data_IF_612104362323
#
_entry.id   IF_612104362323
#
_cell.length_a   1.000
_cell.length_b   1.000
_cell.length_c   1.000
_cell.angle_alpha   90.00
_cell.angle_beta   90.00
_cell.angle_gamma   90.00
#
_symmetry.space_group_name_H-M   'P 1'
#
loop_
_entity.id
_entity.type
_entity.pdbx_description
1 polymer ?
#
# COMPACT_ATOMS: atom_id res chain seq x y z
N UNK A 1 28.63 -20.19 -22.11
CA UNK A 1 28.73 -18.57 -22.03
C UNK A 1 27.09 -17.83 -21.15
N UNK A 2 27.58 -18.01 -19.74
CA UNK A 2 26.45 -16.91 -19.36
C UNK A 2 26.37 -15.39 -19.78
N UNK A 3 25.30 -15.18 -20.20
CA UNK A 3 24.86 -13.45 -20.39
C UNK A 3 24.33 -13.09 -19.02
N UNK A 4 24.98 -12.66 -18.29
CA UNK A 4 24.27 -11.25 -16.86
C UNK A 4 23.92 -10.43 -17.53
N UNK A 5 23.15 -10.03 -17.96
CA UNK A 5 22.41 -8.89 -18.07
C UNK A 5 22.52 -7.43 -16.71
N UNK A 6 23.17 -6.24 -16.25
CA UNK A 6 23.05 -5.47 -15.67
C UNK A 6 21.37 -5.26 -15.28
N UNK A 7 21.03 -5.93 -13.90
CA UNK A 7 20.04 -4.82 -12.94
C UNK A 7 20.33 -3.64 -13.36
N UNK A 8 19.47 -2.33 -14.14
CA UNK A 8 19.43 -0.84 -13.91
C UNK A 8 19.57 -0.74 -12.09
N UNK A 9 21.16 -0.13 -11.46
CA UNK A 9 20.95 0.16 -10.43
C UNK A 9 20.11 1.15 -10.20
N UNK A 10 19.01 1.63 -9.39
CA UNK A 10 18.46 2.69 -9.09
C UNK A 10 18.82 3.55 -7.90
N UNK A 11 19.84 3.82 -8.26
CA UNK A 11 20.20 4.63 -7.58
C UNK A 11 19.53 6.12 -6.83
N UNK A 12 18.65 5.48 -5.66
CA UNK A 12 18.03 6.82 -5.19
C UNK A 12 18.99 7.55 -4.32
N UNK A 13 18.52 9.01 -4.54
CA UNK A 13 19.58 9.53 -3.18
C UNK A 13 19.16 9.58 -2.37
N UNK A 14 19.78 9.58 -0.92
CA UNK A 14 19.54 9.94 -0.04
C UNK A 14 19.66 11.11 0.24
N UNK A 15 18.06 11.77 0.33
CA UNK A 15 17.91 13.50 0.89
C UNK A 15 17.23 12.40 2.18
N UNK A 16 17.93 12.99 3.30
CA UNK A 16 17.04 13.27 4.65
C UNK A 16 15.78 13.86 4.65
N UNK A 17 14.99 13.11 4.92
CA UNK A 17 13.93 13.53 5.20
C UNK A 17 13.44 14.85 5.41
N UNK A 18 13.09 16.04 5.06
CA UNK A 18 12.89 17.77 5.47
C UNK A 18 11.60 17.37 6.39
N UNK A 19 11.36 17.92 8.05
CA UNK A 19 10.56 17.69 8.24
C UNK A 19 9.10 16.94 8.03
N UNK A 20 9.11 15.14 8.37
CA UNK A 20 7.59 14.87 8.97
C UNK A 20 7.11 15.38 10.18
N UNK A 21 5.74 15.88 9.52
CA UNK A 21 4.82 16.21 10.40
C UNK A 21 4.72 15.23 11.11
N UNK A 22 4.45 14.70 11.94
CA UNK A 22 4.02 13.48 12.86
C UNK A 22 3.29 13.87 13.44
N UNK A 23 1.72 14.48 12.77
CA UNK A 23 0.79 14.92 13.46
C UNK A 23 -0.17 13.30 13.68
N UNK A 24 0.85 12.36 14.83
CA UNK A 24 -0.15 10.86 15.10
C UNK A 24 0.00 11.17 16.83
N UNK A 25 -0.80 11.65 17.58
CA UNK A 25 -0.71 11.13 19.51
C UNK A 25 0.17 9.32 19.07
N UNK A 26 1.09 9.46 20.25
CA UNK A 26 1.20 7.85 20.41
C UNK A 26 0.82 7.63 21.52
N UNK A 27 -0.03 7.84 22.05
CA UNK A 27 -0.63 7.16 23.22
C UNK A 27 -1.15 5.97 22.69
N UNK A 28 -0.14 5.21 22.61
CA UNK A 28 -0.55 3.74 22.48
C UNK A 28 -1.34 2.59 23.30
N UNK A 29 -1.57 3.41 24.39
CA UNK A 29 -2.82 2.51 25.09
C UNK A 29 -3.56 2.55 24.55
N UNK A 30 -4.79 3.64 23.17
CA UNK A 30 -5.65 3.51 23.25
C UNK A 30 -5.78 2.24 21.82
N UNK A 31 -4.70 1.95 21.11
CA UNK A 31 -4.98 0.85 20.42
C UNK A 31 -4.78 -0.11 20.85
N UNK A 32 -4.00 -0.89 21.46
CA UNK A 32 -4.32 -1.82 22.28
C UNK A 32 -5.61 -1.99 22.99
N UNK A 33 -5.91 -1.44 23.28
CA UNK A 33 -7.25 -1.48 23.61
C UNK A 33 -8.57 -1.45 22.29
N UNK A 34 -8.50 -0.68 21.68
CA UNK A 34 -9.44 -1.18 20.16
C UNK A 34 -8.88 -2.73 20.12
N UNK A 35 -7.53 -2.63 19.39
CA UNK A 35 -7.68 -4.35 19.18
C UNK A 35 -8.13 -5.61 19.52
N UNK A 36 -7.90 -4.95 20.90
CA UNK A 36 -8.63 -6.39 21.85
C UNK A 36 -9.64 -6.46 21.62
N UNK A 37 -10.61 -5.23 21.62
CA UNK A 37 -12.31 -4.71 21.84
C UNK A 37 -12.71 -5.65 20.26
N UNK A 38 -11.97 -5.41 18.91
CA UNK A 38 -11.86 -5.98 17.83
C UNK A 38 -11.63 -7.68 17.35
N UNK A 39 -10.88 -8.01 18.37
CA UNK A 39 -10.40 -9.18 18.55
C UNK A 39 -11.77 -9.55 18.99
N UNK A 40 -12.40 -9.95 20.64
CA UNK A 40 -13.96 -10.45 20.76
C UNK A 40 -14.25 -9.70 19.86
N UNK A 41 -15.25 -9.17 18.79
CA UNK A 41 -15.91 -9.20 18.37
C UNK A 41 -15.73 -9.76 16.80
N UNK A 42 -14.19 -10.22 16.43
CA UNK A 42 -14.07 -11.30 15.28
C UNK A 42 -14.22 -12.71 15.82
N UNK A 43 -14.04 -13.11 17.37
CA UNK A 43 -15.02 -14.30 17.96
C UNK A 43 -16.17 -14.66 18.23
N UNK A 44 -16.95 -13.30 18.35
CA UNK A 44 -18.32 -13.23 18.79
C UNK A 44 -19.00 -13.83 18.12
N UNK A 45 -19.84 -14.85 18.26
CA UNK A 45 -21.18 -14.95 16.99
C UNK A 45 -22.44 -14.12 16.99
N UNK A 46 -22.84 -14.09 15.82
CA UNK A 46 -23.27 -12.95 15.49
C UNK A 46 -23.22 -11.50 15.58
N UNK A 47 -21.99 -11.30 15.66
CA UNK A 47 -21.32 -9.99 15.25
C UNK A 47 -20.93 -9.83 13.87
N UNK A 48 -20.93 -8.58 13.68
CA UNK A 48 -20.64 -8.33 12.30
C UNK A 48 -19.14 -8.89 11.68
N UNK A 49 -18.22 -8.38 12.52
CA UNK A 49 -16.78 -8.90 12.50
C UNK A 49 -16.66 -10.13 12.67
N UNK A 50 -17.76 -11.47 12.53
CA UNK A 50 -17.42 -12.86 12.86
C UNK A 50 -16.93 -13.43 11.39
N UNK A 51 -17.90 -13.90 10.90
CA UNK A 51 -17.24 -14.70 9.96
C UNK A 51 -16.32 -13.84 8.33
N UNK A 52 -15.83 -13.25 8.74
CA UNK A 52 -14.61 -12.15 7.85
C UNK A 52 -14.02 -13.19 7.00
N UNK A 53 -13.99 -12.92 5.64
CA UNK A 53 -13.20 -13.53 5.03
C UNK A 53 -11.81 -13.58 5.16
N UNK A 54 -10.55 -14.57 5.16
CA UNK A 54 -9.33 -15.04 5.96
C UNK A 54 -8.76 -15.25 4.76
N UNK A 55 -7.46 -14.73 4.44
CA UNK A 55 -6.26 -15.04 3.81
C UNK A 55 -5.46 -15.45 4.43
N UNK A 56 -4.30 -15.84 4.37
CA UNK A 56 -2.95 -16.89 4.63
C UNK A 56 -1.89 -15.57 4.19
N UNK A 57 -0.78 -15.08 5.53
CA UNK A 57 -0.10 -14.66 5.48
C UNK A 57 1.35 -15.93 4.86
N UNK A 58 2.99 -14.89 4.44
CA UNK A 58 3.81 -15.96 4.35
C UNK A 58 4.42 -16.50 6.02
N UNK A 59 3.61 -15.87 6.96
CA UNK A 59 4.16 -16.09 8.29
C UNK A 59 3.16 -17.35 8.82
N UNK A 60 3.13 -18.48 9.00
CA UNK A 60 2.15 -19.57 9.13
C UNK A 60 1.39 -19.49 10.58
N UNK A 61 1.57 -18.55 11.57
CA UNK A 61 0.62 -18.23 12.57
C UNK A 61 -0.09 -16.88 12.41
N UNK A 62 0.37 -16.08 11.23
CA UNK A 62 -0.60 -15.25 11.27
C UNK A 62 -1.59 -15.01 9.98
N UNK A 63 -2.58 -14.76 10.04
CA UNK A 63 -3.44 -14.28 8.98
C UNK A 63 -4.21 -12.63 8.72
N UNK A 64 -4.71 -12.75 7.71
CA UNK A 64 -5.57 -11.59 7.76
C UNK A 64 -7.19 -11.90 7.24
N UNK A 65 -7.39 -10.90 8.30
CA UNK A 65 -9.22 -11.10 8.00
C UNK A 65 -9.56 -9.52 7.35
N UNK A 66 -10.63 -9.72 6.52
CA UNK A 66 -10.51 -8.96 5.70
C UNK A 66 -12.55 -7.93 5.62
N UNK A 67 -12.67 -7.34 5.97
CA UNK A 67 -13.87 -6.63 5.94
C UNK A 67 -13.67 -5.65 4.71
N UNK A 68 -14.58 -5.19 4.15
CA UNK A 68 -15.17 -4.26 3.45
C UNK A 68 -16.39 -3.79 3.54
N UNK A 69 -16.36 -2.04 3.38
CA UNK A 69 -17.23 -0.87 4.30
C UNK A 69 -16.74 -0.19 3.93
N UNK A 70 -18.22 0.65 3.51
CA UNK A 70 -18.12 2.03 2.74
C UNK A 70 -17.35 2.16 1.67
N UNK A 71 -16.40 1.04 0.88
CA UNK A 71 -16.02 1.28 0.01
C UNK A 71 -14.19 0.98 -0.07
N UNK A 72 -13.99 0.98 1.14
CA UNK A 72 -12.79 0.82 2.39
C UNK A 72 -12.39 -1.01 2.22
N UNK A 73 -11.18 -0.97 2.61
CA UNK A 73 -11.10 -2.65 2.98
C UNK A 73 -9.84 -1.92 4.15
N UNK A 74 -10.81 -3.35 5.44
CA UNK A 74 -9.86 -3.33 6.82
C UNK A 74 -9.36 -4.49 7.18
N UNK A 75 -8.29 -4.49 6.62
CA UNK A 75 -7.19 -6.00 6.86
C UNK A 75 -6.55 -6.27 8.28
N UNK A 76 -7.90 -6.92 9.21
CA UNK A 76 -7.01 -7.19 10.44
C UNK A 76 -6.02 -8.12 10.60
N UNK A 77 -5.00 -8.20 11.41
CA UNK A 77 -3.57 -9.49 11.44
C UNK A 77 -3.64 -10.14 12.53
N UNK A 78 -4.31 -11.52 12.68
CA UNK A 78 -4.57 -11.91 13.66
C UNK A 78 -3.47 -12.58 14.11
N UNK A 79 -3.00 -13.31 15.07
CA UNK A 79 -1.52 -13.71 15.62
C UNK A 79 -2.40 -15.08 16.53
N UNK A 80 -2.17 -16.24 15.22
CA UNK A 80 -3.50 -17.51 16.25
C UNK A 80 -2.79 -18.67 17.13
N UNK A 81 -1.34 -18.07 17.54
CA UNK A 81 -0.22 -18.18 18.37
C UNK A 81 -0.97 -17.53 19.59
N UNK A 82 -0.70 -16.34 20.05
CA UNK A 82 -1.15 -15.78 20.97
C UNK A 82 -2.43 -15.15 21.21
N UNK A 83 -3.33 -15.31 20.32
CA UNK A 83 -4.59 -15.21 19.75
C UNK A 83 -5.12 -13.79 20.91
N UNK A 84 -4.63 -12.77 19.31
CA UNK A 84 -4.73 -11.41 19.32
C UNK A 84 -4.53 -10.89 17.79
N UNK A 85 -4.70 -9.45 18.15
CA UNK A 85 -4.65 -8.65 16.57
C UNK A 85 -3.00 -8.49 17.07
N UNK A 86 -2.21 -8.69 15.81
CA UNK A 86 -1.22 -7.79 15.46
C UNK A 86 -1.05 -6.29 15.50
N UNK A 87 -2.35 -6.11 14.16
CA UNK A 87 -2.43 -4.94 14.26
C UNK A 87 -3.76 -5.15 13.22
N UNK A 88 -3.62 -3.38 12.60
CA UNK A 88 -4.67 -3.40 11.44
C UNK A 88 -3.98 -2.44 10.13
N UNK A 89 -4.23 -2.66 8.62
CA UNK A 89 -4.19 -1.90 7.63
C UNK A 89 -5.74 -1.46 7.37
N UNK A 90 -5.90 -0.31 6.88
CA UNK A 90 -7.54 0.13 6.46
C UNK A 90 -6.66 1.13 5.07
N UNK A 91 -7.28 0.66 3.76
CA UNK A 91 -7.13 0.93 2.36
C UNK A 91 -8.41 2.17 2.33
N UNK A 92 -7.99 2.88 2.51
CA UNK A 92 -9.01 4.50 2.72
C UNK A 92 -8.99 4.20 0.81
N UNK A 93 -9.97 5.14 0.77
CA UNK A 93 -10.41 5.85 -0.29
C UNK A 93 -9.62 6.99 0.01
N UNK A 94 -9.84 6.90 -1.83
CA UNK A 94 -8.81 8.61 -1.74
C UNK A 94 -9.93 9.44 -2.68
N UNK A 95 -10.91 10.08 -1.68
CA UNK A 95 -11.81 11.06 -2.27
C UNK A 95 -11.06 12.37 -2.14
N UNK A 96 -9.78 13.14 -2.46
CA UNK A 96 -9.10 13.68 -2.48
C UNK A 96 -8.58 13.35 -4.12
N UNK A 97 -8.88 11.97 -4.60
CA UNK A 97 -9.36 12.51 -5.96
C UNK A 97 -10.32 12.38 -6.61
N UNK A 98 -9.92 11.86 -8.37
CA UNK A 98 -11.34 12.43 -8.91
C UNK A 98 -12.02 10.95 -8.73
N UNK A 99 -13.35 10.69 -8.98
CA UNK A 99 -14.49 9.73 -8.48
C UNK A 99 -13.59 8.35 -9.58
N UNK A 100 -12.94 8.68 -10.37
CA UNK A 100 -12.50 7.21 -11.45
C UNK A 100 -11.53 6.95 -10.65
N UNK A 101 -10.64 7.70 -9.93
CA UNK A 101 -9.38 7.31 -9.41
C UNK A 101 -9.82 6.71 -7.66
N UNK A 102 -10.74 7.10 -7.39
CA UNK A 102 -11.29 6.48 -5.97
C UNK A 102 -12.22 5.20 -5.84
N UNK A 103 -12.43 4.96 -7.69
CA UNK A 103 -12.51 3.50 -7.73
C UNK A 103 -11.46 2.23 -7.75
N UNK A 104 -10.64 3.00 -7.94
CA UNK A 104 -9.22 2.03 -8.54
C UNK A 104 -8.35 1.58 -7.16
N UNK A 105 -8.06 3.53 -6.45
CA UNK A 105 -6.76 3.50 -5.52
C UNK A 105 -7.60 3.57 -4.10
N UNK A 106 -6.16 3.02 -3.46
CA UNK A 106 -6.61 3.51 -2.31
C UNK A 106 -5.33 3.47 -1.52
N UNK A 107 -5.20 4.43 -0.17
CA UNK A 107 -4.40 4.99 0.58
C UNK A 107 -3.94 3.48 1.73
N UNK A 108 -3.21 2.94 2.31
CA UNK A 108 -3.07 2.36 2.93
C UNK A 108 -2.31 2.95 4.01
N UNK A 109 -3.11 3.12 5.42
CA UNK A 109 -2.91 3.51 6.47
C UNK A 109 -2.73 2.36 7.79
N UNK A 110 -1.64 1.94 8.44
CA UNK A 110 -1.05 0.82 8.76
C UNK A 110 -0.91 1.39 10.49
N UNK A 111 -1.62 -0.15 11.38
CA UNK A 111 -1.16 0.17 12.52
C UNK A 111 -0.91 -1.02 13.40
N UNK A 112 0.49 -1.34 14.06
CA UNK A 112 0.81 -2.28 14.45
C UNK A 112 1.22 -2.12 15.96
N UNK A 113 0.71 -3.34 17.11
CA UNK A 113 1.75 -3.37 18.29
C UNK A 113 3.42 -3.18 17.71
N UNK A 114 3.67 -2.67 19.29
CA UNK A 114 5.33 -2.69 19.05
C UNK A 114 6.02 -3.68 18.91
N UNK A 115 5.48 -5.01 19.02
CA UNK A 115 6.36 -5.94 18.96
C UNK A 115 5.91 -6.88 17.93
N UNK A 116 4.89 -6.41 17.03
CA UNK A 116 4.42 -6.62 15.71
C UNK A 116 5.17 -6.26 13.97
N UNK A 117 6.17 -4.62 14.89
CA UNK A 117 6.91 -3.76 13.78
C UNK A 117 7.80 -4.35 13.40
N UNK A 118 8.36 -3.63 12.34
CA UNK A 118 9.51 -4.01 11.49
C UNK A 118 10.04 -5.55 11.36
N UNK A 119 8.84 -6.53 11.51
CA UNK A 119 8.45 -7.60 10.89
C UNK A 119 7.89 -8.35 9.72
N UNK A 120 8.07 -7.14 8.82
CA UNK A 120 7.69 -7.44 7.41
C UNK A 120 5.73 -7.31 7.16
N UNK A 121 5.35 -7.52 8.31
CA UNK A 121 3.83 -7.65 8.12
C UNK A 121 3.10 -6.71 7.31
N UNK A 122 3.42 -5.82 7.16
CA UNK A 122 2.68 -3.88 6.56
C UNK A 122 2.94 -4.80 5.17
N UNK A 123 4.47 -5.19 4.79
CA UNK A 123 5.02 -5.37 3.21
C UNK A 123 3.74 -6.63 3.36
N UNK A 124 3.75 -7.59 3.63
CA UNK A 124 3.11 -8.96 3.16
C UNK A 124 1.48 -8.55 3.02
N UNK A 125 0.57 -7.47 4.41
CA UNK A 125 -0.48 -7.32 3.52
C UNK A 125 -0.91 -5.93 2.19
N UNK A 126 -0.35 -5.69 1.96
CA UNK A 126 0.38 -4.16 0.74
C UNK A 126 0.73 -5.65 -0.36
N UNK A 127 0.77 -6.71 -0.06
CA UNK A 127 1.64 -7.24 -1.14
C UNK A 127 0.36 -8.63 -1.53
N UNK A 128 -0.63 -8.78 -0.37
CA UNK A 128 -1.91 -9.18 -0.19
C UNK A 128 -3.02 -8.16 -1.60
N UNK A 129 -2.80 -7.11 -1.08
CA UNK A 129 -3.82 -6.02 -1.84
C UNK A 129 -3.37 -5.83 -2.91
N UNK A 130 -2.07 -5.57 -3.37
CA UNK A 130 -1.53 -5.91 -4.99
C UNK A 130 -1.78 -6.76 -5.40
N UNK A 131 -1.81 -8.36 -5.42
CA UNK A 131 -1.55 -9.21 -5.63
C UNK A 131 -3.56 -9.86 -6.19
N UNK A 132 -4.53 -8.95 -5.32
CA UNK A 132 -5.78 -9.23 -5.25
C UNK A 132 -6.19 -8.08 -6.47
N UNK A 133 -5.28 -7.16 -7.16
CA UNK A 133 -5.55 -6.40 -8.01
C UNK A 133 -5.88 -4.78 -7.13
N UNK A 134 -6.76 -4.55 -6.20
CA UNK A 134 -6.07 -2.96 -5.56
C UNK A 134 -4.95 -2.39 -6.07
N UNK A 135 -4.96 -1.33 -6.29
CA UNK A 135 -4.03 0.03 -6.66
C UNK A 135 -3.41 0.33 -5.43
N UNK A 136 -2.32 1.29 -5.27
CA UNK A 136 -2.45 1.63 -3.93
C UNK A 136 -1.55 3.06 -3.98
N UNK A 137 -1.45 4.26 -3.59
CA UNK A 137 -1.15 5.31 -3.51
C UNK A 137 -0.95 6.23 -2.42
N UNK A 138 0.53 6.42 -2.28
CA UNK A 138 0.78 6.76 -1.19
C UNK A 138 -0.42 8.52 -0.52
N UNK A 139 -0.42 8.41 0.94
CA UNK A 139 -0.80 10.08 1.69
C UNK A 139 0.49 11.03 1.60
N UNK A 140 -0.09 12.31 1.39
CA UNK A 140 0.64 13.15 1.81
C UNK A 140 2.01 13.10 2.79
N UNK A 141 1.50 12.45 3.90
CA UNK A 141 3.02 12.60 4.82
C UNK A 141 2.91 11.02 4.90
N UNK A 142 4.41 10.59 5.18
CA UNK A 142 4.72 9.10 5.33
C UNK A 142 5.49 8.95 6.43
N UNK A 143 5.50 8.20 7.32
CA UNK A 143 6.71 7.66 8.35
C UNK A 143 7.61 7.25 7.38
N UNK A 144 9.08 6.89 8.01
CA UNK A 144 10.14 6.82 7.31
C UNK A 144 9.83 5.43 7.17
N UNK A 145 9.74 4.57 8.26
CA UNK A 145 9.36 3.16 7.90
C UNK A 145 8.31 3.02 7.11
N UNK A 146 7.24 3.61 6.59
CA UNK A 146 5.86 3.46 5.26
C UNK A 146 6.83 3.62 3.87
N UNK A 147 7.78 4.75 4.00
CA UNK A 147 8.61 5.70 2.88
C UNK A 147 9.24 3.98 2.61
N UNK A 148 10.27 3.50 3.64
CA UNK A 148 10.94 2.41 3.10
C UNK A 148 10.20 1.13 2.75
N UNK A 149 8.96 1.14 3.10
CA UNK A 149 8.08 -0.19 2.69
C UNK A 149 7.83 -0.05 1.70
N UNK A 150 7.27 1.62 1.23
CA UNK A 150 6.85 1.94 -0.13
C UNK A 150 7.76 1.41 -1.54
N UNK A 151 9.61 2.04 -1.00
CA UNK A 151 10.59 1.89 -1.83
C UNK A 151 11.00 0.43 -1.80
N UNK A 152 10.31 -0.62 -0.79
CA UNK A 152 10.86 -1.96 -1.28
C UNK A 152 9.90 -2.59 -2.17
N UNK A 153 8.61 -2.41 -2.36
CA UNK A 153 7.58 -2.58 -2.77
C UNK A 153 7.88 -2.33 -4.33
N UNK A 154 8.21 -0.93 -4.44
CA UNK A 154 8.42 -0.40 -5.75
C UNK A 154 9.68 -1.10 -6.85
N UNK A 155 10.46 -1.99 -6.14
CA UNK A 155 11.33 -2.92 -6.81
C UNK A 155 10.58 -4.02 -7.32
N UNK A 156 9.16 -4.64 -6.75
CA UNK A 156 8.88 -6.05 -7.54
C UNK A 156 7.50 -5.08 -8.13
N UNK A 157 6.85 -4.37 -7.94
CA UNK A 157 5.47 -4.13 -8.06
C UNK A 157 6.01 -2.93 -9.52
N UNK A 158 4.95 -2.60 -10.09
CA UNK A 158 5.08 -1.43 -11.20
C UNK A 158 4.90 -0.32 -10.36
N UNK A 159 5.32 0.58 -10.37
CA UNK A 159 5.41 2.20 -9.81
C UNK A 159 5.74 3.29 -10.43
N UNK A 160 5.01 4.41 -9.47
CA UNK A 160 4.96 5.67 -10.71
C UNK A 160 4.87 6.75 -9.54
N UNK A 161 5.19 7.97 -9.80
CA UNK A 161 4.75 9.17 -9.41
C UNK A 161 3.54 9.85 -9.87
N UNK A 162 2.40 10.39 -9.27
CA UNK A 162 1.76 11.54 -9.78
C UNK A 162 1.35 12.74 -8.81
N UNK A 163 1.02 13.81 -9.69
CA UNK A 163 0.82 14.77 -8.77
C UNK A 163 -0.47 14.95 -8.51
N UNK A 164 -1.13 14.96 -7.16
CA UNK A 164 -2.60 15.18 -6.94
C UNK A 164 -3.37 16.46 -7.14
N UNK A 165 -3.54 17.65 -7.50
CA UNK A 165 -3.97 18.44 -7.15
C UNK A 165 -5.21 19.08 -7.77
N UNK A 166 -6.35 19.47 -6.85
CA UNK A 166 -7.63 20.44 -7.32
C UNK A 166 -8.24 18.84 -7.70
N UNK A 167 -8.64 17.38 -7.02
CA UNK A 167 -8.76 16.53 -7.72
C UNK A 167 -8.45 15.86 -8.94
N UNK A 168 -7.57 16.30 -9.67
CA UNK A 168 -6.52 15.59 -10.70
C UNK A 168 -5.16 15.17 -10.85
N UNK A 169 -5.01 13.84 -11.14
CA UNK A 169 -4.05 12.83 -11.07
C UNK A 169 -3.44 13.53 -12.64
N UNK A 170 -2.15 13.51 -12.52
CA UNK A 170 -1.19 13.96 -13.30
C UNK A 170 0.50 12.83 -13.45
N UNK A 171 0.48 12.22 -14.09
CA UNK A 171 1.61 11.27 -14.24
C UNK A 171 2.89 12.21 -14.10
N UNK A 172 3.87 12.00 -13.48
CA UNK A 172 4.88 12.36 -13.21
C UNK A 172 6.12 11.61 -13.87
N UNK A 173 5.74 10.48 -14.27
CA UNK A 173 6.93 9.32 -14.63
C UNK A 173 7.18 8.24 -13.38
N UNK A 174 8.31 7.53 -13.58
CA UNK A 174 8.55 6.23 -12.79
C UNK A 174 9.93 7.16 -12.01
N UNK A 175 10.21 8.09 -11.99
CA UNK A 175 11.32 8.82 -11.64
C UNK A 175 10.67 10.18 -11.73
N UNK A 176 11.22 11.04 -10.75
CA UNK A 176 10.76 12.48 -10.46
C UNK A 176 11.95 12.94 -9.72
N UNK A 177 12.62 14.23 -10.14
CA UNK A 177 13.56 15.13 -9.00
C UNK A 177 13.37 15.07 -8.00
N UNK A 178 14.35 15.17 -7.35
CA UNK A 178 13.74 15.35 -5.87
C UNK A 178 13.13 16.66 -5.54
N UNK A 179 13.44 17.65 -5.92
CA UNK A 179 12.54 19.20 -5.87
C UNK A 179 10.91 18.54 -6.02
N UNK A 180 10.64 17.63 -7.06
CA UNK A 180 9.06 17.10 -7.05
C UNK A 180 8.91 16.00 -6.17
N UNK A 181 9.70 15.58 -5.40
CA UNK A 181 9.27 14.44 -4.31
C UNK A 181 9.07 15.22 -3.16
N UNK A 182 9.80 16.39 -2.55
CA UNK A 182 9.32 17.28 -1.54
C UNK A 182 8.27 17.79 -1.63
N UNK A 183 7.70 17.61 -2.66
CA UNK A 183 5.82 18.76 -2.75
C UNK A 183 5.03 17.99 -2.34
N UNK A 184 4.05 17.99 -1.27
CA UNK A 184 2.87 17.54 -0.41
C UNK A 184 2.18 17.06 -1.35
N UNK A 185 1.97 17.33 -2.95
CA UNK A 185 1.15 17.04 -3.58
C UNK A 185 1.36 15.68 -4.47
N UNK A 186 3.03 15.39 -4.62
CA UNK A 186 3.62 14.54 -5.00
C UNK A 186 3.45 12.91 -4.25
N UNK A 187 2.58 12.30 -5.18
CA UNK A 187 2.05 10.47 -4.78
C UNK A 187 3.11 9.56 -5.28
N UNK A 188 3.59 8.87 -4.52
CA UNK A 188 4.29 7.54 -5.40
C UNK A 188 2.85 6.50 -5.14
N UNK A 189 2.61 5.48 -6.29
CA UNK A 189 1.47 4.72 -6.69
C UNK A 189 2.05 3.27 -7.05
N UNK A 190 1.32 2.41 -6.50
CA UNK A 190 2.06 1.11 -6.77
C UNK A 190 0.40 0.46 -7.41
N UNK A 191 1.29 -0.54 -8.65
CA UNK A 191 -0.24 -1.08 -9.62
C UNK A 191 -0.54 -2.41 -9.07
N UNK A 192 -1.53 -2.90 -8.76
CA UNK A 192 -2.15 -3.76 -8.44
C UNK A 192 -1.91 -4.88 -9.71
N UNK A 193 -1.72 -6.79 -9.36
CA UNK A 193 -1.84 -7.39 -10.51
C UNK A 193 -3.02 -7.20 -11.63
N UNK A 194 -2.38 -7.80 -12.74
CA UNK A 194 -3.18 -7.92 -14.46
C UNK A 194 -3.57 -6.37 -14.62
N UNK A 195 -3.26 -5.19 -13.36
CA UNK A 195 -3.15 -3.52 -14.48
C UNK A 195 -1.68 -3.69 -14.93
N UNK A 196 -1.75 -2.76 -16.30
CA UNK A 196 -1.08 -2.12 -17.18
C UNK A 196 -1.03 -0.92 -16.67
N UNK A 197 0.25 -0.44 -16.81
CA UNK A 197 0.46 1.13 -16.35
C UNK A 197 -0.86 2.10 -17.13
N UNK A 198 -0.49 1.62 -18.42
CA UNK A 198 -1.52 2.29 -19.48
C UNK A 198 -3.28 2.30 -18.87
N UNK A 199 -3.55 1.13 -18.79
CA UNK A 199 -5.17 1.04 -18.43
C UNK A 199 -5.36 1.49 -17.30
N UNK A 200 -4.43 1.37 -16.29
CA UNK A 200 -4.27 2.02 -14.91
C UNK A 200 -4.59 3.23 -14.90
N UNK A 201 -3.47 4.33 -15.85
CA UNK A 201 -3.64 5.60 -16.03
C UNK A 201 -4.80 6.37 -16.61
N UNK A 202 -5.44 5.33 -17.92
CA UNK A 202 -6.77 5.47 -18.31
C UNK A 202 -7.60 5.06 -17.61
N UNK A 203 -7.93 4.24 -16.82
CA UNK A 203 -9.16 3.89 -15.38
C UNK A 203 -8.97 5.22 -14.51
N UNK A 204 -7.79 5.24 -14.00
CA UNK A 204 -8.17 6.79 -13.10
C UNK A 204 -8.12 7.91 -13.66
N UNK A 205 -8.55 8.15 -14.79
CA UNK A 205 -8.25 9.11 -15.63
C UNK A 205 -6.88 10.03 -15.11
N UNK A 206 -6.21 9.53 -15.26
CA UNK A 206 -4.74 10.28 -14.53
C UNK A 206 -4.28 10.96 -16.18
N UNK A 207 -4.02 12.12 -16.12
CA UNK A 207 -3.54 12.70 -17.20
C UNK A 207 -1.79 12.74 -17.62
N UNK A 208 -1.57 12.37 -18.72
CA UNK A 208 0.16 12.02 -18.83
C UNK A 208 -0.49 12.44 -20.06
N UNK A 209 1.28 13.09 -20.54
CA UNK A 209 2.08 13.50 -21.74
C UNK A 209 2.43 12.36 -22.10
N UNK A 210 1.48 10.67 -22.09
CA UNK A 210 1.84 9.58 -22.34
C UNK A 210 2.44 8.91 -23.22
N UNK A 211 3.90 9.55 -23.79
CA UNK A 211 4.68 8.80 -24.94
C UNK A 211 5.41 7.50 -24.11
N UNK A 212 5.59 8.02 -23.09
CA UNK A 212 6.21 6.65 -22.32
C UNK A 212 5.54 5.44 -21.64
N UNK A 213 4.40 5.52 -21.79
CA UNK A 213 3.33 4.25 -20.96
C UNK A 213 3.15 3.08 -21.99
N UNK A 214 3.32 3.56 -23.44
CA UNK A 214 3.23 2.98 -24.49
C UNK A 214 4.70 1.30 -24.70
N UNK A 215 5.33 2.02 -24.36
CA UNK A 215 7.10 0.92 -24.43
C UNK A 215 7.02 -0.03 -23.26
N UNK A 216 6.04 -0.36 -22.54
CA UNK A 216 6.84 -1.28 -21.35
C UNK A 216 6.06 -2.69 -21.43
N UNK A 217 6.52 -3.42 -21.37
CA UNK A 217 5.98 -4.85 -21.94
C UNK A 217 5.50 -5.50 -20.27
N UNK A 218 4.45 -6.17 -20.31
CA UNK A 218 4.35 -7.08 -19.24
C UNK A 218 5.12 -7.74 -18.47
N UNK A 219 5.60 -7.79 -17.19
CA UNK A 219 6.49 -8.74 -16.66
C UNK A 219 5.39 -9.94 -16.54
N UNK A 220 5.46 -10.93 -17.15
CA UNK A 220 5.28 -12.56 -17.13
C UNK A 220 6.59 -12.86 -16.11
N UNK A 221 5.88 -13.14 -14.62
CA UNK A 221 6.86 -14.04 -14.24
C UNK A 221 6.08 -15.27 -13.48
N UNK A 222 6.61 -16.35 -14.50
CA UNK A 222 6.10 -17.71 -14.06
C UNK A 222 5.99 -17.34 -12.22
N UNK A 223 5.20 -18.45 -11.78
CA UNK A 223 5.15 -19.01 -10.50
C UNK A 223 6.50 -19.72 -10.60
N UNK A 224 6.52 -20.29 -8.90
CA UNK A 224 7.66 -22.06 -9.21
C UNK A 224 6.35 -22.71 -8.52
N UNK A 225 6.26 -23.71 -9.25
CA UNK A 225 5.82 -25.09 -8.56
C UNK A 225 6.44 -25.44 -7.66
#
# INVERSE_FOLDING_TARGET
MNLVLPFPHFRFPFHRPSELRVDVDPSHTGVDESLAAIYERIHSPGDRLHDLPVFRLPDPHLRIRVRKSDGEFYAYVEDLQRRCLAGCTVFNRMVEANRRADRHLRSPHSRYLAQYQRRGIATAVYEWALGTGICLMTGARQSAGAHALWLSLARRYVAGFADLRGKKLTYLGREVEPEDLDRICTRMFLIGREWTLWHFCEAVGMHSDCHDARSSPAISRHAPS
#
